data_IF_276418522839
#
_entry.id   IF_276418522839
#
_cell.length_a   1.000
_cell.length_b   1.000
_cell.length_c   1.000
_cell.angle_alpha   90.00
_cell.angle_beta   90.00
_cell.angle_gamma   90.00
#
_symmetry.space_group_name_H-M   'P 1'
#
loop_
_entity.id
_entity.type
_entity.pdbx_description
1 polymer ?
#
# COMPACT_ATOMS: atom_id res chain seq x y z
N UNK A 1 27.88 19.88 31.86
CA UNK A 1 27.14 20.01 29.85
C UNK A 1 28.68 20.54 29.11
N UNK A 2 28.09 19.26 28.29
CA UNK A 2 29.56 20.02 27.10
C UNK A 2 29.17 20.32 25.93
N UNK A 3 30.65 21.36 25.74
CA UNK A 3 29.76 22.46 25.08
C UNK A 3 29.12 22.11 23.42
N UNK A 4 28.77 23.67 22.86
CA UNK A 4 28.06 23.05 21.50
C UNK A 4 29.02 22.47 20.37
N UNK A 5 30.33 23.00 20.09
CA UNK A 5 30.77 22.69 19.35
C UNK A 5 31.07 21.10 19.37
N UNK A 6 31.06 20.45 20.56
CA UNK A 6 31.45 18.90 20.64
C UNK A 6 29.86 17.78 20.46
N UNK A 7 29.13 18.78 20.79
CA UNK A 7 27.90 18.21 20.47
C UNK A 7 27.34 17.96 19.41
N UNK A 8 28.13 19.01 18.32
CA UNK A 8 27.90 18.71 16.70
C UNK A 8 29.24 17.86 16.05
N UNK A 9 30.45 17.94 16.96
CA UNK A 9 31.12 17.30 16.82
C UNK A 9 30.57 15.50 16.57
N UNK A 10 29.96 15.29 18.02
CA UNK A 10 30.07 14.16 17.88
C UNK A 10 28.60 13.50 16.99
N UNK A 11 27.51 14.40 16.61
CA UNK A 11 26.49 14.42 15.64
C UNK A 11 27.28 14.04 14.34
N UNK A 12 28.37 14.66 13.93
CA UNK A 12 29.02 14.50 12.64
C UNK A 12 30.06 13.05 12.33
N UNK A 13 30.18 12.31 13.38
CA UNK A 13 31.10 11.38 13.86
C UNK A 13 29.93 10.04 13.55
N UNK A 14 28.73 9.95 13.89
CA UNK A 14 27.58 9.28 13.16
C UNK A 14 28.23 8.50 12.35
N UNK A 15 28.14 9.01 11.06
CA UNK A 15 28.10 8.42 9.23
C UNK A 15 29.45 7.81 9.55
N UNK A 16 30.43 8.14 9.99
CA UNK A 16 31.62 7.61 9.40
C UNK A 16 32.35 7.24 10.67
N UNK A 17 31.63 6.27 11.58
CA UNK A 17 32.75 5.62 12.74
C UNK A 17 32.70 4.17 12.32
N UNK A 18 33.86 3.99 12.86
CA UNK A 18 33.83 2.40 12.34
C UNK A 18 33.93 1.44 13.57
N UNK A 19 33.79 2.03 14.54
CA UNK A 19 33.38 1.58 15.84
C UNK A 19 31.80 1.44 16.04
N UNK A 20 31.05 0.73 16.03
CA UNK A 20 29.70 0.45 16.53
C UNK A 20 29.19 0.78 17.57
N UNK A 21 30.22 0.70 18.73
CA UNK A 21 30.27 0.64 20.55
C UNK A 21 30.02 2.81 20.20
N UNK A 22 31.68 3.07 19.97
CA UNK A 22 31.36 4.37 19.80
C UNK A 22 30.19 5.09 19.47
N UNK A 23 29.31 4.82 18.11
CA UNK A 23 28.85 4.90 17.34
C UNK A 23 27.68 5.32 18.51
N UNK A 24 27.16 3.67 18.61
CA UNK A 24 25.99 4.06 20.02
C UNK A 24 26.07 4.89 21.58
N UNK A 25 27.46 5.07 21.78
CA UNK A 25 27.56 5.84 22.81
C UNK A 25 27.28 7.36 22.49
N UNK A 26 27.75 7.94 20.86
CA UNK A 26 27.53 9.04 20.45
C UNK A 26 25.91 9.42 20.31
N UNK A 27 25.25 8.57 20.42
CA UNK A 27 23.91 8.56 19.98
C UNK A 27 23.51 8.90 21.40
N UNK A 28 23.73 7.70 22.39
CA UNK A 28 23.36 8.26 23.97
C UNK A 28 23.96 9.63 24.20
N UNK A 29 24.63 10.37 24.05
CA UNK A 29 25.22 11.53 24.74
C UNK A 29 23.76 12.75 23.76
N UNK A 30 24.03 12.27 22.75
CA UNK A 30 23.34 13.75 22.12
C UNK A 30 21.61 13.28 22.13
N UNK A 31 21.38 11.91 22.69
CA UNK A 31 19.68 11.92 23.16
C UNK A 31 19.75 12.30 24.84
N UNK A 32 20.68 12.13 25.60
CA UNK A 32 20.53 12.65 27.04
C UNK A 32 20.61 14.27 26.91
N UNK A 33 20.82 15.01 25.94
CA UNK A 33 20.62 16.53 25.70
C UNK A 33 19.60 17.15 25.64
N UNK A 34 19.04 18.21 26.20
CA UNK A 34 18.14 18.70 26.82
C UNK A 34 17.07 19.07 25.34
N UNK A 35 15.67 19.18 25.42
CA UNK A 35 15.39 19.07 24.08
C UNK A 35 15.44 20.48 23.56
N UNK A 36 15.34 21.96 24.15
CA UNK A 36 15.43 22.85 24.16
C UNK A 36 16.83 23.53 23.54
N UNK A 37 18.14 22.36 23.42
CA UNK A 37 19.37 23.03 23.31
C UNK A 37 19.15 22.02 21.84
N UNK A 38 18.82 20.87 21.64
CA UNK A 38 18.72 19.99 20.41
C UNK A 38 18.18 20.99 19.01
N UNK A 39 16.62 21.57 19.37
CA UNK A 39 16.01 22.41 19.11
C UNK A 39 16.53 23.86 18.34
N UNK A 40 17.74 23.89 19.55
CA UNK A 40 18.58 25.44 18.34
C UNK A 40 19.63 25.07 18.11
N UNK A 41 20.50 24.20 18.56
CA UNK A 41 21.56 23.86 17.98
C UNK A 41 21.53 22.56 16.37
N UNK A 42 20.75 21.78 16.10
CA UNK A 42 20.65 21.39 15.26
C UNK A 42 19.67 21.37 13.92
N UNK A 43 19.93 22.08 12.92
CA UNK A 43 19.39 22.46 11.64
C UNK A 43 19.26 21.61 10.27
N UNK A 44 18.29 22.00 9.78
CA UNK A 44 18.35 21.18 8.05
C UNK A 44 19.52 20.80 7.41
N UNK A 45 20.54 21.79 7.59
CA UNK A 45 21.78 21.69 6.77
C UNK A 45 22.92 20.57 7.63
N UNK A 46 22.46 20.39 8.78
CA UNK A 46 23.43 19.14 9.90
C UNK A 46 22.55 18.11 9.08
N UNK A 47 21.83 17.63 9.07
CA UNK A 47 20.74 16.75 8.33
C UNK A 47 21.26 16.28 7.09
N UNK A 48 21.42 17.14 6.21
CA UNK A 48 22.14 16.92 5.15
C UNK A 48 23.62 16.54 5.15
N UNK A 49 24.39 17.47 6.09
CA UNK A 49 25.88 16.47 6.24
C UNK A 49 25.94 15.47 6.82
N UNK A 50 24.96 14.93 7.44
CA UNK A 50 24.96 13.26 7.87
C UNK A 50 25.08 12.33 6.39
N UNK A 51 23.97 12.58 5.70
CA UNK A 51 23.57 11.94 4.43
C UNK A 51 24.72 12.20 3.69
N UNK A 52 25.48 13.63 3.20
CA UNK A 52 26.53 14.05 2.01
C UNK A 52 28.08 13.30 3.04
N UNK A 53 28.02 12.72 4.17
CA UNK A 53 29.54 11.90 4.86
C UNK A 53 28.77 10.29 4.60
N UNK A 54 27.62 9.86 4.50
CA UNK A 54 27.38 8.91 3.87
C UNK A 54 27.22 8.87 2.33
N UNK A 55 27.66 10.09 1.65
CA UNK A 55 28.37 9.30 0.56
C UNK A 55 26.64 9.75 -0.99
N UNK A 56 25.57 10.78 -0.32
CA UNK A 56 24.47 11.25 -0.41
C UNK A 56 24.87 12.08 -1.50
N UNK A 57 24.22 11.93 -2.97
CA UNK A 57 24.20 13.22 -4.20
C UNK A 57 23.78 14.05 -3.84
N UNK A 58 24.70 15.66 -4.01
CA UNK A 58 23.05 16.36 -3.69
C UNK A 58 21.99 17.09 -3.98
N UNK A 59 21.88 15.93 -5.38
CA UNK A 59 20.56 16.04 -6.16
C UNK A 59 19.53 15.50 -5.41
N UNK A 60 20.09 14.14 -4.65
CA UNK A 60 19.29 13.65 -3.73
C UNK A 60 18.35 14.09 -2.39
N UNK A 61 19.35 14.83 -1.70
CA UNK A 61 19.66 15.81 -0.57
C UNK A 61 18.21 17.33 -0.80
N UNK A 62 18.21 17.86 -2.30
CA UNK A 62 17.96 18.82 -3.10
C UNK A 62 16.22 18.30 -2.97
N UNK A 63 15.55 18.51 -1.72
CA UNK A 63 13.94 18.09 -1.54
C UNK A 63 13.05 18.76 -2.46
N UNK A 64 13.58 20.12 -2.92
CA UNK A 64 12.94 20.66 -3.51
C UNK A 64 12.67 20.18 -5.32
N UNK A 65 13.73 19.45 -5.63
CA UNK A 65 14.22 18.90 -6.94
C UNK A 65 13.34 17.77 -7.18
N UNK A 66 12.77 17.31 -8.48
CA UNK A 66 11.89 16.27 -8.52
C UNK A 66 12.91 15.23 -8.64
N UNK A 67 11.92 14.20 -8.39
CA UNK A 67 13.56 12.97 -8.40
C UNK A 67 12.94 12.18 -10.03
N UNK A 68 13.72 11.87 -10.04
CA UNK A 68 14.34 10.91 -11.52
C UNK A 68 14.43 9.55 -11.01
N UNK A 69 14.08 8.22 -11.48
CA UNK A 69 14.31 7.22 -11.78
C UNK A 69 16.00 7.44 -12.40
N UNK A 70 16.73 6.11 -11.49
CA UNK A 70 17.88 5.92 -11.78
C UNK A 70 17.77 3.99 -12.23
N UNK A 71 18.02 4.24 -13.40
CA UNK A 71 17.57 2.66 -14.28
C UNK A 71 18.85 2.06 -14.26
N UNK A 72 20.10 2.65 -13.65
CA UNK A 72 21.68 1.62 -14.17
C UNK A 72 21.69 1.78 -12.22
N UNK A 73 21.59 0.85 -11.35
CA UNK A 73 22.06 0.75 -10.47
C UNK A 73 23.73 -0.36 -10.48
N UNK A 74 24.74 -0.08 -10.07
CA UNK A 74 26.09 -0.21 -9.94
C UNK A 74 26.19 -1.75 -9.00
N UNK A 75 26.35 -2.23 -9.28
CA UNK A 75 26.80 -3.58 -8.44
C UNK A 75 27.68 -3.27 -7.03
N UNK A 76 28.23 -2.11 -6.90
CA UNK A 76 28.97 -1.81 -5.49
C UNK A 76 27.85 -0.93 -4.75
N UNK A 77 26.50 -0.80 -5.20
CA UNK A 77 25.66 0.03 -4.56
C UNK A 77 24.70 -1.10 -3.86
N UNK A 78 24.71 -3.00 -4.13
CA UNK A 78 24.17 -3.81 -3.81
C UNK A 78 24.81 -4.03 -2.86
N UNK A 79 26.29 -3.88 -2.85
CA UNK A 79 27.08 -4.46 -1.46
C UNK A 79 27.68 -3.66 -0.50
N UNK A 80 27.10 -2.87 -0.60
CA UNK A 80 27.62 -1.89 0.27
C UNK A 80 27.31 -1.92 1.63
N UNK A 81 28.27 -1.18 2.67
CA UNK A 81 28.49 -1.70 4.03
C UNK A 81 27.16 -0.83 4.45
N UNK A 82 26.10 -1.28 5.21
CA UNK A 82 25.04 -0.32 4.97
C UNK A 82 25.39 0.30 6.92
N UNK A 83 25.82 -0.23 7.62
CA UNK A 83 26.02 0.20 9.41
C UNK A 83 25.67 1.61 9.72
N UNK A 84 26.96 2.40 8.93
CA UNK A 84 26.73 3.78 9.13
C UNK A 84 25.40 4.57 9.18
N UNK A 85 24.71 4.20 7.61
CA UNK A 85 22.96 4.32 7.73
C UNK A 85 22.08 4.10 9.18
N UNK A 86 22.53 3.07 9.39
CA UNK A 86 21.71 2.17 10.52
C UNK A 86 21.46 3.45 11.59
N UNK A 87 22.71 3.65 11.51
CA UNK A 87 23.41 4.39 12.97
C UNK A 87 22.95 5.58 12.57
N UNK A 88 22.75 6.25 11.83
CA UNK A 88 22.01 7.89 11.37
C UNK A 88 20.74 7.56 11.35
N UNK A 89 20.18 6.75 11.10
CA UNK A 89 18.75 6.25 10.76
C UNK A 89 17.96 6.22 12.40
N UNK A 90 18.83 5.71 13.38
CA UNK A 90 18.72 5.20 14.93
C UNK A 90 18.66 7.04 15.45
N UNK A 91 19.94 7.27 15.40
CA UNK A 91 19.80 8.73 15.59
C UNK A 91 18.76 9.99 15.27
N UNK A 92 18.35 9.64 14.08
CA UNK A 92 17.17 10.38 13.75
C UNK A 92 15.93 10.36 14.66
N UNK A 93 15.73 9.11 14.90
CA UNK A 93 14.36 8.63 15.66
C UNK A 93 14.39 8.60 17.30
N UNK A 94 15.63 8.58 17.33
CA UNK A 94 15.99 9.11 18.78
C UNK A 94 15.66 10.56 19.25
N UNK A 95 16.27 11.73 17.97
CA UNK A 95 16.71 12.84 18.33
C UNK A 95 14.71 13.62 17.99
N UNK A 96 14.09 12.57 16.76
CA UNK A 96 13.01 13.21 16.04
C UNK A 96 11.93 13.84 17.00
N UNK A 97 12.02 13.91 18.53
CA UNK A 97 11.16 14.54 19.42
C UNK A 97 11.74 15.82 19.48
N UNK A 98 12.84 15.81 19.39
CA UNK A 98 13.86 17.26 20.14
C UNK A 98 14.11 18.21 19.12
N UNK A 99 13.81 17.84 17.99
CA UNK A 99 14.18 18.48 16.66
C UNK A 99 13.07 19.62 16.64
N UNK A 100 13.37 21.28 16.36
CA UNK A 100 12.57 22.16 16.26
C UNK A 100 11.91 21.59 14.55
N UNK A 101 10.21 22.23 14.28
CA UNK A 101 9.58 21.88 12.73
C UNK A 101 10.68 21.99 11.58
N UNK A 102 10.85 22.72 11.64
CA UNK A 102 11.87 22.93 10.01
C UNK A 102 13.15 21.45 10.15
N UNK A 103 13.51 21.14 10.79
CA UNK A 103 14.28 20.09 11.18
C UNK A 103 13.79 18.63 10.60
N UNK A 104 12.69 18.65 11.59
CA UNK A 104 11.94 17.94 11.90
C UNK A 104 11.57 17.44 10.36
N UNK A 105 10.56 18.48 9.71
CA UNK A 105 10.22 18.14 8.42
C UNK A 105 11.11 18.23 7.11
N UNK A 106 12.74 18.59 7.03
CA UNK A 106 13.33 18.19 6.59
C UNK A 106 13.62 16.47 6.58
N UNK A 107 14.16 16.21 7.53
CA UNK A 107 14.43 15.08 8.10
C UNK A 107 13.52 13.86 7.43
N UNK A 108 12.16 14.19 7.74
CA UNK A 108 10.93 13.50 7.34
C UNK A 108 10.84 13.77 5.58
N UNK A 109 11.24 14.88 4.80
CA UNK A 109 11.12 14.53 3.24
C UNK A 109 12.81 13.65 3.03
N UNK A 110 13.69 13.90 3.36
CA UNK A 110 14.99 13.31 3.30
C UNK A 110 14.57 11.47 3.60
N UNK A 111 14.20 11.10 4.75
CA UNK A 111 13.65 10.05 4.87
C UNK A 111 12.45 9.44 3.64
N UNK A 112 11.60 10.18 3.44
CA UNK A 112 10.80 9.40 2.63
C UNK A 112 11.24 9.28 1.34
N UNK A 113 12.17 10.47 0.95
CA UNK A 113 12.93 10.06 -0.69
C UNK A 113 14.21 8.34 -0.45
N UNK A 114 14.73 8.28 0.35
CA UNK A 114 14.89 7.43 1.04
C UNK A 114 14.36 6.13 1.23
N UNK A 115 12.95 6.20 1.44
CA UNK A 115 11.90 4.87 1.38
C UNK A 115 11.60 4.60 -0.26
N UNK A 116 12.19 5.38 -1.30
CA UNK A 116 11.87 5.28 -2.37
C UNK A 116 12.78 4.05 -3.08
N UNK A 117 14.46 4.43 -2.10
CA UNK A 117 15.31 3.63 -2.81
C UNK A 117 15.47 1.90 -2.89
N UNK A 118 14.62 1.58 -3.82
CA UNK A 118 14.64 -0.13 -3.58
C UNK A 118 15.89 -0.99 -2.94
N UNK A 119 16.95 -0.64 -3.33
CA UNK A 119 18.36 -1.39 -3.08
C UNK A 119 18.23 -0.79 -1.49
N UNK A 120 18.53 0.55 -1.34
CA UNK A 120 18.59 0.22 0.52
C UNK A 120 16.95 -0.18 1.03
N UNK A 121 16.05 -0.51 0.37
CA UNK A 121 14.71 -0.38 1.31
C UNK A 121 14.99 -1.62 1.11
N UNK A 122 15.99 -3.13 0.57
CA UNK A 122 15.83 -4.87 0.52
C UNK A 122 16.32 -4.92 1.70
N UNK A 123 17.92 -4.21 2.30
CA UNK A 123 18.31 -4.17 3.92
C UNK A 123 17.17 -4.31 5.23
N UNK A 124 16.78 -5.53 5.33
CA UNK A 124 15.56 -5.27 6.38
C UNK A 124 15.67 -4.43 7.47
N UNK A 125 16.59 -3.82 8.07
CA UNK A 125 17.42 -3.14 9.26
C UNK A 125 16.99 -1.66 8.75
N UNK A 126 17.49 -1.38 7.80
CA UNK A 126 17.26 0.11 7.19
C UNK A 126 15.76 0.38 7.10
N UNK A 127 15.33 -1.18 6.30
CA UNK A 127 13.77 -0.76 6.12
C UNK A 127 12.73 -0.46 7.21
N UNK A 128 13.37 -1.21 8.21
CA UNK A 128 12.10 -1.00 9.64
C UNK A 128 12.43 -0.06 10.34
N UNK A 129 13.77 0.64 10.01
CA UNK A 129 14.32 1.79 10.64
C UNK A 129 13.73 2.87 9.98
N UNK A 130 13.57 2.99 9.00
CA UNK A 130 13.18 4.20 7.85
C UNK A 130 11.24 4.29 7.94
N UNK A 131 10.93 3.19 7.99
CA UNK A 131 9.17 3.16 8.34
C UNK A 131 8.91 3.34 9.66
N UNK A 132 9.81 3.01 10.50
CA UNK A 132 9.12 3.08 12.18
C UNK A 132 9.45 4.91 12.48
N UNK A 133 10.85 5.31 11.51
CA UNK A 133 10.69 6.83 11.61
C UNK A 133 9.47 7.87 10.83
N UNK A 134 9.41 7.10 9.77
CA UNK A 134 7.85 7.64 9.08
C UNK A 134 7.13 7.89 10.29
N UNK A 135 6.82 6.62 10.53
CA UNK A 135 5.05 6.06 11.21
C UNK A 135 4.87 6.86 12.26
N UNK A 136 6.31 6.71 13.39
CA UNK A 136 6.22 7.68 14.51
C UNK A 136 5.91 9.22 14.51
N UNK A 137 6.20 9.60 13.62
CA UNK A 137 6.26 11.39 12.82
C UNK A 137 4.85 11.25 12.56
N UNK A 138 4.48 10.36 11.53
CA UNK A 138 3.15 11.05 10.70
C UNK A 138 1.70 10.31 11.96
N UNK A 139 2.15 9.41 12.90
CA UNK A 139 1.25 9.15 13.46
C UNK A 139 0.56 10.24 14.95
N UNK A 140 1.53 10.99 15.06
CA UNK A 140 1.85 11.60 16.22
C UNK A 140 1.13 13.64 15.79
N UNK A 141 -0.12 14.15 16.07
CA UNK A 141 -0.75 15.13 15.61
C UNK A 141 -0.04 16.12 16.34
N UNK A 142 0.54 15.98 17.21
CA UNK A 142 1.15 16.99 18.33
C UNK A 142 2.83 17.36 17.82
N UNK A 143 2.99 15.90 16.87
CA UNK A 143 4.52 16.43 15.95
C UNK A 143 4.12 16.27 14.59
N UNK A 144 3.54 16.53 13.81
CA UNK A 144 3.25 17.03 12.70
C UNK A 144 1.47 17.45 13.01
N UNK A 145 1.36 18.21 12.90
CA UNK A 145 -0.15 18.70 12.55
C UNK A 145 -0.58 18.29 11.12
N UNK A 146 -2.26 18.23 10.78
CA UNK A 146 -2.72 18.38 9.99
C UNK A 146 -2.28 19.19 8.87
N UNK A 147 -2.27 20.54 9.21
CA UNK A 147 -1.84 21.27 8.27
C UNK A 147 -1.01 21.08 7.56
N UNK A 148 0.85 20.88 8.37
CA UNK A 148 1.89 20.30 8.00
C UNK A 148 1.70 19.12 7.26
N UNK A 149 1.26 17.78 7.54
CA UNK A 149 1.00 17.13 6.90
C UNK A 149 0.17 17.40 5.16
N UNK A 150 -0.88 17.57 5.47
CA UNK A 150 -1.24 18.14 4.10
C UNK A 150 -0.16 19.10 2.93
N UNK A 151 0.42 20.20 3.78
CA UNK A 151 1.58 20.99 2.83
C UNK A 151 2.82 19.89 2.36
N UNK A 152 2.73 18.64 3.35
CA UNK A 152 4.06 17.50 3.25
C UNK A 152 3.48 16.59 1.86
N UNK A 153 2.41 16.41 1.94
CA UNK A 153 1.87 15.71 1.14
C UNK A 153 1.59 16.37 -1.05
N UNK A 154 1.57 18.02 -0.22
CA UNK A 154 1.46 18.53 -1.58
C UNK A 154 2.95 18.45 -2.19
N UNK A 155 3.76 18.56 -1.38
CA UNK A 155 5.23 18.65 -1.41
C UNK A 155 5.60 17.00 -2.69
N UNK A 156 5.78 16.09 -1.55
CA UNK A 156 5.75 15.07 -2.52
C UNK A 156 4.71 14.94 -3.51
N UNK A 157 3.67 15.22 -3.98
CA UNK A 157 2.70 15.15 -4.99
C UNK A 157 3.51 16.29 -6.16
N UNK A 158 4.40 17.05 -6.22
CA UNK A 158 5.10 18.10 -6.61
C UNK A 158 6.45 17.61 -7.02
N UNK A 159 6.79 17.14 -6.35
CA UNK A 159 8.31 15.99 -6.50
C UNK A 159 8.18 14.42 -6.61
N UNK A 160 7.34 14.14 -6.66
CA UNK A 160 7.46 12.38 -7.51
C UNK A 160 6.39 12.54 -8.29
N UNK A 161 6.79 12.56 -9.34
CA UNK A 161 6.07 12.26 -10.76
C UNK A 161 6.03 11.20 -11.25
N UNK A 162 6.94 10.26 -11.08
CA UNK A 162 7.35 9.18 -12.11
C UNK A 162 6.19 7.68 -10.81
N UNK A 163 5.66 7.03 -11.75
CA UNK A 163 4.52 6.53 -11.12
C UNK A 163 5.01 5.36 -9.77
N UNK A 164 6.27 4.89 -10.61
CA UNK A 164 7.06 3.29 -10.01
C UNK A 164 7.32 4.05 -8.70
N UNK A 165 7.63 5.51 -8.85
CA UNK A 165 8.67 5.88 -7.66
C UNK A 165 7.35 6.18 -6.24
N UNK A 166 6.36 6.65 -7.40
CA UNK A 166 5.01 6.91 -6.19
C UNK A 166 4.71 5.78 -5.38
N UNK A 167 4.50 3.97 -6.48
CA UNK A 167 4.29 3.11 -5.64
C UNK A 167 5.03 2.67 -5.00
N UNK A 168 6.61 3.01 -4.95
CA UNK A 168 7.66 2.53 -4.33
C UNK A 168 7.52 2.87 -2.69
N UNK A 169 7.13 4.56 -2.69
CA UNK A 169 7.16 4.93 -1.45
C UNK A 169 5.67 4.78 -0.82
N UNK A 170 4.62 4.46 -1.41
CA UNK A 170 3.55 4.31 -1.02
C UNK A 170 3.44 2.62 -0.46
N UNK A 171 4.07 1.76 -0.94
CA UNK A 171 4.41 0.16 -0.55
C UNK A 171 5.40 0.61 1.31
N UNK A 172 6.29 1.54 0.86
CA UNK A 172 6.99 2.15 2.39
C UNK A 172 6.14 2.75 3.37
N UNK A 173 5.21 3.09 3.15
CA UNK A 173 4.30 4.12 4.08
C UNK A 173 3.46 3.02 4.65
N UNK A 174 3.94 2.46 5.90
CA UNK A 174 3.15 1.38 6.84
C UNK A 174 1.59 2.18 7.09
N UNK A 175 0.32 1.23 6.92
CA UNK A 175 -0.84 2.55 7.79
C UNK A 175 -0.99 1.54 8.86
N UNK A 176 -0.23 1.84 10.11
CA UNK A 176 -0.14 1.14 11.58
C UNK A 176 -1.18 2.18 12.03
N UNK A 177 -1.70 3.35 11.42
CA UNK A 177 -2.37 4.15 12.36
C UNK A 177 -3.85 4.83 11.35
N UNK A 178 -4.81 5.07 11.80
CA UNK A 178 -5.86 5.22 10.76
C UNK A 178 -4.99 6.63 10.63
N UNK A 179 -4.67 7.57 11.20
CA UNK A 179 -4.21 9.28 10.48
C UNK A 179 -2.99 8.75 9.57
N UNK A 180 -2.46 7.53 9.56
CA UNK A 180 -1.10 7.32 8.47
C UNK A 180 -1.89 6.80 7.80
N UNK A 181 -2.93 5.69 7.58
CA UNK A 181 -3.68 5.39 6.36
C UNK A 181 -4.48 6.24 5.48
N UNK A 182 -5.35 7.41 6.39
CA UNK A 182 -5.61 8.58 5.57
C UNK A 182 -4.72 9.09 4.42
N UNK A 183 -3.58 9.20 5.12
CA UNK A 183 -2.55 10.02 4.37
C UNK A 183 -2.03 9.19 3.11
N UNK A 184 -1.30 7.99 3.70
CA UNK A 184 -1.12 7.28 2.54
C UNK A 184 -2.41 7.24 1.08
N UNK A 185 -3.58 6.95 1.71
CA UNK A 185 -4.70 6.47 0.54
C UNK A 185 -4.81 7.92 0.01
N UNK A 186 -4.83 9.23 0.44
CA UNK A 186 -4.50 10.53 -0.07
C UNK A 186 -3.59 10.86 -1.14
N UNK A 187 -2.74 10.39 -0.49
CA UNK A 187 -1.49 10.41 -1.84
C UNK A 187 -1.98 9.24 -2.70
N UNK A 188 -2.12 7.99 -2.64
CA UNK A 188 -2.71 7.05 -3.37
C UNK A 188 -3.65 7.82 -4.54
N UNK A 189 -4.68 8.24 -3.82
CA UNK A 189 -5.86 9.18 -5.08
C UNK A 189 -5.30 10.13 -5.71
N UNK A 190 -4.45 10.90 -5.07
CA UNK A 190 -3.79 12.42 -5.68
C UNK A 190 -3.14 11.67 -6.92
N UNK A 191 -1.61 10.87 -6.60
CA UNK A 191 -1.55 10.33 -7.79
C UNK A 191 -2.19 9.44 -8.54
N UNK A 192 -3.39 8.53 -8.48
CA UNK A 192 -4.33 7.87 -9.23
C UNK A 192 -4.53 8.72 -10.52
N UNK A 193 -5.24 10.35 -9.79
CA UNK A 193 -5.70 10.76 -10.32
C UNK A 193 -5.28 12.26 -11.29
N UNK A 194 -4.36 12.25 -10.62
CA UNK A 194 -2.90 13.35 -11.42
C UNK A 194 -3.32 14.65 -10.49
N UNK A 195 -4.28 14.61 -9.39
CA UNK A 195 -5.19 15.87 -8.92
C UNK A 195 -5.00 16.05 -7.32
N UNK A 196 -4.05 17.20 -7.24
CA UNK A 196 -3.87 17.36 -5.51
C UNK A 196 -5.25 17.69 -4.82
N UNK A 197 -6.38 18.06 -5.31
CA UNK A 197 -7.30 18.08 -4.54
C UNK A 197 -7.77 17.25 -3.90
N UNK A 198 -7.42 15.44 -3.98
CA UNK A 198 -7.59 14.51 -3.19
C UNK A 198 -6.37 14.84 -1.59
N UNK A 199 -5.63 15.16 -1.98
CA UNK A 199 -5.39 15.24 -0.63
C UNK A 199 -5.34 16.17 0.54
N UNK A 200 -6.86 16.87 0.55
CA UNK A 200 -7.52 17.61 1.53
C UNK A 200 -8.39 17.34 1.70
N UNK A 201 -9.24 16.23 0.61
CA UNK A 201 -10.63 15.80 0.51
C UNK A 201 -11.37 15.30 1.80
N UNK A 202 -12.55 15.64 2.45
CA UNK A 202 -13.27 14.50 3.45
C UNK A 202 -12.59 13.08 2.93
N UNK A 203 -12.94 12.08 4.20
CA UNK A 203 -12.69 10.66 3.86
C UNK A 203 -13.76 10.36 3.11
N UNK A 204 -15.36 10.74 3.86
CA UNK A 204 -16.26 10.29 3.03
C UNK A 204 -16.63 10.72 1.63
N UNK A 205 -15.26 11.80 1.30
CA UNK A 205 -15.82 11.67 -0.46
C UNK A 205 -14.09 11.29 -1.68
N UNK A 206 -13.36 10.22 -0.89
CA UNK A 206 -12.13 9.81 -1.62
C UNK A 206 -13.00 8.63 -2.23
N UNK A 207 -13.86 8.35 -1.83
CA UNK A 207 -14.75 6.88 -2.50
C UNK A 207 -15.20 6.81 -3.19
N UNK A 208 -15.39 7.07 -4.49
CA UNK A 208 -16.75 7.25 -5.81
C UNK A 208 -16.35 6.09 -6.21
N UNK A 209 -16.65 5.15 -6.29
CA UNK A 209 -16.68 3.54 -7.39
C UNK A 209 -17.42 3.89 -8.18
N UNK A 210 -18.58 4.48 -8.92
CA UNK A 210 -19.04 5.04 -9.94
C UNK A 210 -17.97 6.11 -11.19
N UNK A 211 -17.43 6.94 -10.57
CA UNK A 211 -16.84 7.72 -11.41
C UNK A 211 -15.19 6.97 -11.57
N UNK A 212 -15.00 6.26 -10.36
CA UNK A 212 -13.77 5.29 -10.40
C UNK A 212 -14.14 4.90 -11.87
N UNK A 213 -14.93 3.72 -11.62
CA UNK A 213 -14.73 2.75 -12.56
C UNK A 213 -15.09 3.18 -14.03
N UNK A 214 -15.98 4.84 -14.37
CA UNK A 214 -15.62 5.25 -15.58
C UNK A 214 -14.06 6.09 -15.85
N UNK A 215 -13.80 5.98 -14.74
CA UNK A 215 -12.33 6.71 -15.12
C UNK A 215 -11.37 5.66 -15.82
N UNK A 216 -11.33 4.24 -15.06
CA UNK A 216 -10.70 3.05 -15.55
C UNK A 216 -11.31 2.63 -17.17
N UNK A 217 -12.57 3.15 -17.69
CA UNK A 217 -12.86 2.27 -18.39
C UNK A 217 -12.44 3.87 -19.99
N UNK A 218 -11.90 4.76 -19.42
CA UNK A 218 -11.27 6.28 -20.61
C UNK A 218 -9.64 6.13 -20.44
N UNK A 219 -9.12 6.11 -19.47
CA UNK A 219 -8.03 6.02 -19.36
C UNK A 219 -7.11 5.56 -20.29
N UNK A 220 -6.09 5.75 -20.85
CA UNK A 220 -5.31 5.41 -21.90
C UNK A 220 -4.24 4.17 -20.99
N UNK A 221 -4.23 4.26 -19.98
CA UNK A 221 -3.25 3.50 -18.88
C UNK A 221 -3.61 2.75 -18.57
N UNK A 222 -4.77 2.30 -18.77
CA UNK A 222 -5.64 1.00 -19.17
C UNK A 222 -6.05 0.22 -20.03
N UNK A 223 -5.66 1.02 -21.07
CA UNK A 223 -6.21 0.20 -22.06
C UNK A 223 -5.07 -1.20 -22.75
N UNK A 224 -5.21 -2.38 -22.55
CA UNK A 224 -4.36 -3.07 -22.66
C UNK A 224 -4.11 -3.83 -24.08
N UNK A 225 -5.87 -3.71 -24.31
CA UNK A 225 -6.10 -3.53 -26.37
C UNK A 225 -5.46 -2.79 -27.33
N UNK A 226 -4.88 -1.45 -26.61
CA UNK A 226 -4.25 -0.77 -27.90
C UNK A 226 -3.26 -1.56 -28.51
N UNK A 227 -3.45 -1.34 -30.11
CA UNK A 227 -2.37 -1.81 -30.78
C UNK A 227 -1.36 -0.76 -30.88
N UNK A 228 -0.40 -1.02 -30.96
CA UNK A 228 1.01 -0.39 -31.39
C UNK A 228 0.82 0.15 -32.68
N UNK A 229 0.87 0.92 -33.04
CA UNK A 229 0.66 1.63 -34.31
C UNK A 229 1.78 2.14 -35.06
N UNK A 230 2.75 0.92 -35.01
CA UNK A 230 3.87 0.86 -35.71
C UNK A 230 5.32 0.97 -34.80
N UNK A 231 6.51 0.21 -35.07
CA UNK A 231 7.45 0.60 -34.21
C UNK A 231 7.88 0.94 -33.02
N UNK A 232 7.91 0.47 -32.14
CA UNK A 232 8.11 0.95 -30.46
C UNK A 232 7.50 1.15 -29.54
N UNK A 233 6.21 1.35 -29.44
CA UNK A 233 5.19 1.51 -28.60
C UNK A 233 4.30 0.85 -27.82
N UNK A 234 5.53 -0.17 -27.30
CA UNK A 234 4.70 -1.48 -26.30
C UNK A 234 4.29 -0.92 -24.82
N UNK A 235 2.94 -1.05 -25.14
CA UNK A 235 2.16 -0.88 -23.51
C UNK A 235 2.97 -0.65 -22.58
N UNK A 236 3.29 0.42 -21.63
CA UNK A 236 3.95 0.13 -20.28
C UNK A 236 3.56 -0.21 -19.45
N UNK A 237 3.72 -2.00 -18.96
CA UNK A 237 2.83 -2.76 -17.97
C UNK A 237 3.96 -2.32 -16.62
N UNK A 238 4.99 -1.42 -16.54
CA UNK A 238 5.34 -1.57 -15.44
C UNK A 238 4.63 -0.47 -14.87
N UNK A 239 4.08 1.26 -15.78
CA UNK A 239 3.60 1.58 -15.32
C UNK A 239 2.09 1.09 -14.87
N UNK A 240 1.22 0.04 -15.45
CA UNK A 240 0.28 -0.20 -15.47
C UNK A 240 0.25 -1.44 -13.88
N UNK A 241 1.34 -1.92 -13.48
CA UNK A 241 1.08 -2.52 -12.28
C UNK A 241 1.38 -1.39 -11.31
N UNK A 242 2.34 -0.12 -11.81
CA UNK A 242 2.69 0.56 -10.31
C UNK A 242 0.95 1.05 -9.94
N UNK A 243 0.06 1.38 -11.14
CA UNK A 243 -1.12 1.70 -11.03
C UNK A 243 -2.08 1.25 -10.36
N UNK A 244 -2.20 -0.50 -10.54
CA UNK A 244 -2.96 -0.91 -10.27
C UNK A 244 -2.26 -1.42 -8.66
N UNK A 245 -1.12 -1.20 -8.17
CA UNK A 245 -0.69 -1.41 -6.61
C UNK A 245 -1.56 0.23 -5.95
N UNK A 246 -1.22 1.68 -6.56
CA UNK A 246 -1.69 2.36 -5.99
C UNK A 246 -2.84 2.42 -5.61
N UNK A 247 -3.60 1.75 -7.20
CA UNK A 247 -5.25 1.54 -6.82
C UNK A 247 -5.61 0.67 -5.50
N UNK A 248 -4.80 -0.23 -5.52
CA UNK A 248 -4.92 -1.23 -4.33
C UNK A 248 -5.14 -0.10 -3.05
N UNK A 249 -4.22 0.26 -2.87
CA UNK A 249 -3.73 1.08 -1.75
C UNK A 249 -4.51 2.54 -1.31
N UNK A 250 -5.05 2.97 -2.40
CA UNK A 250 -6.13 3.82 -2.25
C UNK A 250 -7.81 3.52 -1.81
N UNK A 251 -7.99 2.46 -2.43
CA UNK A 251 -9.03 1.50 -2.02
C UNK A 251 -9.02 0.97 -0.33
N UNK A 252 -8.27 1.08 -0.16
CA UNK A 252 -7.60 0.57 1.47
C UNK A 252 -9.09 0.12 2.72
N UNK A 253 -8.69 -1.11 2.76
CA UNK A 253 -10.02 -1.54 3.38
C UNK A 253 -10.01 -1.23 4.58
N UNK A 254 -9.22 -0.10 5.53
CA UNK A 254 -9.46 0.56 6.49
C UNK A 254 -9.76 1.90 6.32
N UNK A 255 -9.82 2.45 5.36
CA UNK A 255 -10.48 3.71 4.79
C UNK A 255 -12.02 3.86 4.53
N UNK A 256 -11.65 2.60 3.55
CA UNK A 256 -13.16 2.92 2.87
C UNK A 256 -14.74 1.90 2.58
N UNK A 257 -14.52 1.19 4.30
CA UNK A 257 -15.56 0.35 4.60
C UNK A 257 -16.99 1.42 4.55
N UNK A 258 -17.91 1.53 4.10
CA UNK A 258 -19.06 2.41 4.37
C UNK A 258 -19.94 1.96 6.05
N UNK A 259 -20.45 2.68 6.74
CA UNK A 259 -21.29 2.50 7.82
C UNK A 259 -22.39 2.49 6.47
N UNK A 260 -23.15 1.14 6.93
CA UNK A 260 -24.71 1.19 5.99
C UNK A 260 -25.05 1.52 7.43
N UNK A 261 -25.96 2.06 8.80
CA UNK A 261 -25.99 2.17 9.59
C UNK A 261 -26.21 3.62 9.78
N UNK A 262 -28.01 3.46 9.47
CA UNK A 262 -28.77 4.65 9.53
C UNK A 262 -28.61 4.90 10.64
N UNK A 263 -28.67 7.21 10.95
CA UNK A 263 -28.66 7.53 12.34
C UNK A 263 -29.41 7.04 13.26
N UNK A 264 -30.47 5.97 12.70
CA UNK A 264 -31.44 5.56 13.68
C UNK A 264 -30.74 4.08 14.34
N UNK A 265 -29.69 3.66 14.22
CA UNK A 265 -29.00 2.13 14.39
C UNK A 265 -29.83 1.01 13.22
N UNK A 266 -30.75 1.23 12.09
CA UNK A 266 -30.91 0.21 11.34
C UNK A 266 -30.07 0.41 9.80
N UNK A 267 -29.69 -0.39 9.93
CA UNK A 267 -28.99 -1.26 8.35
C UNK A 267 -30.22 -1.07 7.24
N UNK A 268 -29.24 0.21 6.64
CA UNK A 268 -29.75 0.26 5.04
C UNK A 268 -29.17 -0.61 4.24
N UNK A 269 -30.23 -1.32 3.84
CA UNK A 269 -30.02 -2.46 2.96
C UNK A 269 -30.08 -2.17 1.57
N UNK A 270 -30.38 -0.90 1.50
CA UNK A 270 -30.40 -0.64 -0.06
C UNK A 270 -29.19 0.27 -0.26
N UNK A 271 -29.06 0.85 0.52
CA UNK A 271 -27.30 1.83 0.18
C UNK A 271 -26.32 0.60 -0.25
N UNK A 272 -26.41 -1.13 1.00
CA UNK A 272 -25.30 -1.56 1.07
C UNK A 272 -25.74 -2.39 -0.60
N UNK A 273 -26.28 -2.48 -0.99
CA UNK A 273 -27.07 -3.55 -2.10
C UNK A 273 -26.11 -2.32 -3.44
N UNK A 274 -26.63 -0.90 -3.22
CA UNK A 274 -25.98 -0.13 -4.36
C UNK A 274 -24.29 -0.42 -4.50
N UNK A 275 -23.91 -0.12 -2.86
CA UNK A 275 -22.53 -0.74 -2.75
C UNK A 275 -21.40 -1.62 -3.63
N UNK A 276 -22.37 -2.62 -3.03
CA UNK A 276 -22.03 -4.07 -3.62
C UNK A 276 -22.23 -4.13 -5.44
N UNK A 277 -23.11 -3.65 -5.92
CA UNK A 277 -23.52 -3.59 -7.63
C UNK A 277 -22.07 -2.76 -8.20
N UNK A 278 -21.75 -1.55 -7.47
CA UNK A 278 -20.91 -0.44 -7.77
C UNK A 278 -19.19 -1.46 -8.01
N UNK A 279 -19.25 -2.07 -6.90
CA UNK A 279 -17.94 -3.03 -6.52
C UNK A 279 -18.21 -4.08 -7.78
N UNK A 280 -19.33 -4.40 -8.11
CA UNK A 280 -19.06 -5.36 -8.83
C UNK A 280 -18.87 -5.21 -10.41
N UNK A 281 -19.60 -3.83 -10.79
CA UNK A 281 -18.95 -3.10 -12.13
C UNK A 281 -17.57 -2.94 -11.90
N UNK A 282 -16.97 -2.50 -10.69
CA UNK A 282 -15.73 -2.26 -10.96
C UNK A 282 -14.83 -3.49 -10.80
N UNK A 283 -15.07 -4.50 -10.08
CA UNK A 283 -14.66 -5.70 -10.37
C UNK A 283 -14.50 -6.03 -12.05
N UNK A 284 -15.80 -6.25 -12.71
CA UNK A 284 -16.14 -6.75 -13.57
C UNK A 284 -14.77 -5.35 -14.93
N UNK A 285 -15.02 -4.50 -14.38
CA UNK A 285 -13.85 -3.57 -15.41
C UNK A 285 -12.56 -4.15 -14.99
N UNK A 286 -11.81 -4.20 -14.14
CA UNK A 286 -10.87 -4.80 -14.08
C UNK A 286 -10.86 -6.11 -14.29
N UNK A 287 -11.32 -7.17 -14.47
CA UNK A 287 -11.40 -8.47 -15.26
C UNK A 287 -11.27 -8.44 -16.30
N UNK A 288 -11.94 -7.25 -17.33
CA UNK A 288 -11.97 -7.00 -18.71
C UNK A 288 -10.36 -6.94 -19.17
N UNK A 289 -9.75 -5.70 -18.21
CA UNK A 289 -8.57 -5.33 -18.19
C UNK A 289 -7.33 -6.80 -18.46
N UNK A 290 -7.70 -7.66 -17.14
CA UNK A 290 -6.56 -8.22 -17.00
C UNK A 290 -6.94 -9.52 -18.11
N UNK A 291 -8.17 -9.81 -18.46
CA UNK A 291 -8.09 -11.04 -19.74
C UNK A 291 -8.29 -10.48 -20.63
N UNK A 292 -7.99 -9.47 -21.56
CA UNK A 292 -7.08 -8.77 -22.02
C UNK A 292 -5.87 -9.13 -22.25
N UNK A 293 -5.19 -8.95 -21.28
CA UNK A 293 -3.69 -9.33 -21.51
C UNK A 293 -3.52 -10.71 -21.36
N UNK A 294 -2.50 -11.08 -22.78
CA UNK A 294 -2.16 -12.18 -23.08
C UNK A 294 -1.05 -12.91 -22.36
N UNK A 295 -1.38 -13.91 -21.34
CA UNK A 295 -0.28 -14.18 -20.90
C UNK A 295 0.74 -14.93 -21.66
N UNK A 296 2.44 -14.76 -22.11
CA UNK A 296 3.34 -15.19 -22.65
C UNK A 296 4.25 -15.90 -22.26
N UNK A 297 4.20 -16.12 -20.91
CA UNK A 297 5.34 -17.12 -20.20
C UNK A 297 6.59 -15.94 -19.85
N UNK A 298 7.39 -16.80 -19.48
CA UNK A 298 8.46 -16.38 -18.42
C UNK A 298 9.11 -15.39 -19.63
N UNK A 299 9.10 -14.99 -20.62
CA UNK A 299 9.74 -13.97 -21.55
C UNK A 299 8.94 -12.92 -21.27
N UNK A 300 8.32 -12.35 -20.61
CA UNK A 300 7.50 -11.35 -20.66
C UNK A 300 7.12 -11.01 -18.71
N UNK A 301 8.13 -11.66 -18.23
CA UNK A 301 7.64 -11.37 -16.49
C UNK A 301 6.96 -10.09 -15.78
N UNK A 302 7.43 -9.03 -16.47
CA UNK A 302 6.00 -7.79 -16.12
C UNK A 302 4.94 -8.41 -16.34
N UNK A 303 4.88 -8.38 -17.82
CA UNK A 303 3.31 -8.91 -18.26
C UNK A 303 2.75 -9.91 -17.32
N UNK A 304 3.22 -10.88 -16.95
CA UNK A 304 2.42 -11.67 -16.08
C UNK A 304 2.32 -11.58 -14.45
N UNK A 305 3.49 -10.66 -14.05
CA UNK A 305 3.38 -10.08 -12.57
C UNK A 305 1.89 -8.84 -13.04
N UNK A 306 1.83 -7.74 -13.94
CA UNK A 306 0.47 -6.93 -13.53
C UNK A 306 -0.69 -7.84 -13.90
N UNK A 307 -0.72 -8.57 -15.03
CA UNK A 307 -1.77 -9.95 -14.50
C UNK A 307 -2.65 -10.33 -14.05
N UNK A 308 -1.31 -10.92 -12.96
CA UNK A 308 -1.15 -11.49 -11.64
C UNK A 308 -2.29 -10.66 -10.54
N UNK A 309 -1.50 -9.54 -10.42
CA UNK A 309 -1.85 -8.07 -9.70
C UNK A 309 -3.23 -7.21 -9.67
N UNK A 310 -3.53 -7.31 -11.34
CA UNK A 310 -5.21 -6.86 -11.07
C UNK A 310 -5.49 -8.21 -10.75
N UNK A 311 -5.53 -9.21 -10.43
CA UNK A 311 -6.32 -10.67 -10.44
C UNK A 311 -6.47 -10.65 -9.28
N UNK A 312 -5.47 -10.62 -8.60
CA UNK A 312 -5.63 -10.25 -6.75
C UNK A 312 -6.50 -9.08 -6.49
N UNK A 313 -6.30 -8.01 -6.77
CA UNK A 313 -7.29 -6.46 -7.12
C UNK A 313 -8.82 -7.13 -7.04
N UNK A 314 -9.14 -8.25 -8.31
CA UNK A 314 -10.23 -8.15 -8.61
C UNK A 314 -10.78 -9.15 -7.69
N UNK A 315 -9.73 -10.33 -6.90
CA UNK A 315 -10.43 -10.82 -5.99
C UNK A 315 -10.64 -10.28 -4.63
N UNK A 316 -9.22 -9.46 -4.31
CA UNK A 316 -9.78 -8.16 -3.10
C UNK A 316 -11.58 -7.63 -3.27
N UNK A 317 -11.55 -7.13 -4.21
CA UNK A 317 -12.90 -6.63 -4.79
C UNK A 317 -13.98 -7.18 -4.14
N UNK A 318 -14.08 -8.62 -4.99
CA UNK A 318 -15.12 -9.58 -4.75
C UNK A 318 -15.43 -9.69 -3.94
N UNK A 319 -14.39 -10.69 -2.58
CA UNK A 319 -14.52 -11.27 -1.59
C UNK A 319 -13.82 -10.18 -0.59
N UNK A 320 -13.38 -9.54 -0.55
CA UNK A 320 -12.88 -8.23 0.68
C UNK A 320 -13.64 -7.22 0.61
N UNK A 321 -13.46 -6.18 -0.32
CA UNK A 321 -14.60 -4.76 -0.25
C UNK A 321 -16.13 -5.17 -0.46
N UNK A 322 -16.70 -6.04 -0.86
CA UNK A 322 -17.87 -6.41 -1.06
C UNK A 322 -18.29 -7.00 0.42
N UNK A 323 -19.35 -6.16 0.92
CA UNK A 323 -20.04 -6.34 2.39
C UNK A 323 -20.89 -8.59 2.34
N UNK A 324 -21.08 -8.66 1.15
CA UNK A 324 -21.65 -10.23 0.82
C UNK A 324 -20.50 -10.83 0.12
N UNK A 325 -20.99 -12.19 -0.28
CA UNK A 325 -20.50 -12.74 -1.28
C UNK A 325 -20.99 -12.73 -2.23
N UNK A 326 -20.59 -12.72 -3.36
CA UNK A 326 -21.04 -12.67 -4.59
C UNK A 326 -22.38 -13.82 -5.24
N UNK A 327 -23.63 -13.13 -5.48
CA UNK A 327 -24.89 -14.23 -5.23
C UNK A 327 -24.12 -15.05 -6.70
N UNK A 328 -24.08 -16.69 -6.67
CA UNK A 328 -23.86 -17.74 -7.77
C UNK A 328 -24.67 -17.19 -8.69
N UNK A 329 -23.99 -17.06 -9.82
CA UNK A 329 -24.68 -16.89 -11.34
C UNK A 329 -25.51 -18.11 -11.52
N UNK A 330 -27.11 -17.94 -11.41
CA UNK A 330 -27.66 -19.41 -12.08
C UNK A 330 -27.17 -19.11 -12.88
N UNK A 331 -26.93 -20.05 -13.50
CA UNK A 331 -26.84 -20.66 -14.91
C UNK A 331 -27.60 -21.38 -15.11
N UNK A 332 -29.03 -21.83 -14.60
CA UNK A 332 -30.13 -22.32 -15.44
C UNK A 332 -31.94 -21.01 -14.72
N UNK A 333 -31.89 -20.22 -15.70
CA UNK A 333 -33.31 -20.15 -16.28
C UNK A 333 -33.79 -20.73 -15.28
N UNK A 334 -34.90 -21.41 -14.80
CA UNK A 334 -36.16 -22.20 -15.10
C UNK A 334 -37.14 -21.20 -15.83
N UNK A 335 -36.98 -21.15 -16.93
CA UNK A 335 -37.86 -20.76 -17.78
C UNK A 335 -39.68 -21.16 -17.23
N UNK A 336 -40.27 -20.23 -16.44
CA UNK A 336 -41.39 -20.28 -15.84
C UNK A 336 -42.28 -20.84 -17.19
N UNK A 337 -42.63 -21.83 -17.47
CA UNK A 337 -43.30 -22.60 -18.38
C UNK A 337 -43.12 -24.10 -18.99
N UNK A 338 -41.98 -25.04 -17.96
CA UNK A 338 -42.23 -26.05 -17.64
C UNK A 338 -42.57 -26.54 -16.58
N UNK A 339 -43.92 -26.91 -16.51
CA UNK A 339 -44.68 -27.86 -15.12
C UNK A 339 -44.42 -28.81 -16.07
N UNK A 340 -44.09 -29.88 -15.12
CA UNK A 340 -43.92 -31.21 -15.89
C UNK A 340 -42.22 -31.59 -16.59
N UNK A 341 -41.97 -32.73 -15.65
CA UNK A 341 -42.20 -33.74 -15.47
C UNK A 341 -40.74 -34.32 -14.39
N UNK A 342 -40.54 -33.12 -13.33
CA UNK A 342 -39.36 -33.36 -12.45
C UNK A 342 -40.06 -33.89 -11.08
N UNK A 343 -41.63 -33.82 -10.94
CA UNK A 343 -41.99 -35.19 -10.28
C UNK A 343 -42.08 -36.48 -10.05
N UNK A 344 -41.67 -36.85 -11.35
CA UNK A 344 -42.11 -38.37 -11.72
C UNK A 344 -41.24 -39.38 -11.31
N UNK A 345 -39.95 -38.38 -11.38
CA UNK A 345 -38.88 -39.43 -10.82
C UNK A 345 -38.26 -39.89 -9.07
N UNK A 346 -39.42 -38.99 -8.19
CA UNK A 346 -39.11 -39.14 -6.92
C UNK A 346 -39.83 -39.88 -6.46
N UNK A 347 -41.08 -40.26 -7.32
CA UNK A 347 -42.02 -41.01 -6.67
C UNK A 347 -41.95 -42.81 -7.26
N UNK A 348 -40.95 -42.64 -8.20
CA UNK A 348 -40.28 -43.92 -8.79
C UNK A 348 -39.31 -44.29 -7.79
N UNK A 349 -38.63 -44.01 -6.74
CA UNK A 349 -37.17 -44.43 -6.32
C UNK A 349 -38.36 -44.94 -4.56
N UNK A 350 -39.12 -44.53 -4.39
CA UNK A 350 -39.98 -44.90 -3.09
C UNK A 350 -40.81 -45.98 -3.18
N UNK A 351 -40.99 -46.49 -4.27
CA UNK A 351 -41.99 -47.39 -4.89
C UNK A 351 -40.85 -49.04 -4.89
N UNK A 352 -39.65 -48.90 -4.67
CA UNK A 352 -38.57 -50.39 -4.62
C UNK A 352 -38.00 -50.37 -3.79
N UNK A 353 -38.59 -49.98 -2.58
CA UNK A 353 -37.65 -50.29 -1.20
C UNK A 353 -38.19 -49.95 0.41
N UNK A 354 -39.16 -51.45 0.21
CA UNK A 354 -39.97 -51.69 1.16
C UNK A 354 -39.74 -53.84 0.86
N UNK A 355 -38.67 -53.94 1.31
CA UNK A 355 -39.24 -55.50 1.29
C UNK A 355 -38.77 -55.64 3.14
N UNK A 356 -40.27 -56.05 3.88
CA UNK A 356 -39.73 -56.11 5.04
C UNK A 356 -38.96 -57.62 5.58
N UNK A 357 -38.09 -56.53 6.88
CA UNK A 357 -37.34 -57.71 7.62
C UNK A 357 -37.80 -57.89 8.71
N UNK A 358 -39.09 -59.62 8.91
CA UNK A 358 -39.83 -59.89 9.39
C UNK A 358 -38.97 -60.64 10.58
N UNK A 359 -38.51 -60.80 11.42
CA UNK A 359 -38.30 -61.59 12.90
C UNK A 359 -38.74 -62.07 13.86
N UNK A 360 -39.53 -63.16 13.69
CA UNK A 360 -39.69 -63.51 15.37
C UNK A 360 -39.89 -65.36 14.84
N UNK A 361 -38.91 -65.91 15.39
CA UNK A 361 -39.28 -67.01 16.37
C UNK A 361 -38.90 -68.08 15.98
N UNK A 362 -37.77 -69.26 17.12
CA UNK A 362 -37.63 -70.23 17.72
C UNK A 362 -37.30 -71.21 16.95
N UNK A 363 -36.67 -72.24 18.15
CA UNK A 363 -36.40 -73.49 18.13
C UNK A 363 -35.52 -74.16 17.47
N UNK A 364 -33.96 -74.81 18.37
CA UNK A 364 -33.55 -75.52 19.32
C UNK A 364 -33.24 -76.36 19.01
N UNK A 365 -31.73 -76.73 19.63
CA UNK A 365 -30.99 -77.75 20.38
C UNK A 365 -30.47 -79.26 19.21
N UNK A 366 -29.26 -79.30 18.97
CA UNK A 366 -29.08 -80.70 18.84
C UNK A 366 -27.26 -81.02 19.18
N UNK A 367 -26.50 -80.82 20.35
CA UNK A 367 -26.06 -82.26 20.39
C UNK A 367 -24.65 -82.63 19.76
N UNK A 368 -23.71 -82.32 19.58
CA UNK A 368 -22.96 -83.33 20.37
C UNK A 368 -21.32 -82.93 20.57
#
# INVERSE_FOLDING_TARGET
>A
MLPDEVLLWLLQTVPTGQDGYMQSVNVAVLEQSSAGRISSLITPSHIDQLFRRLGARGAALDVSISLQPDHHISDKYWNRDTRNLLSVLELLRVLSEKFNDDTRQHALKITLRLAIDEAVMNDCLICVEVQNFITTNLANPITIPDQTLVNLSLHLFKTINEVELQNQLLNNILPTSPRVALFRCRLAWAWFYCDPSFLDRPKSQLFDLPSLTKYLKHDLRFNTNMRSNGSNDQFNFWELHALTSILDIAIDSGTTIPSFVNENGDVDRGAEHQFNAAIDDLADCIKAIFSAIRDSGASHLRRSETRERLQALYYRLTYGVRTKPRPPKQWFVKTEGEKGETDKHQKKIHEYGVVQDAGNGALGALQH
#
